data_IF_482757495153
#
_entry.id   IF_482757495153
#
_cell.length_a   1.000
_cell.length_b   1.000
_cell.length_c   1.000
_cell.angle_alpha   90.00
_cell.angle_beta   90.00
_cell.angle_gamma   90.00
#
_symmetry.space_group_name_H-M   'P 1'
#
loop_
_entity.id
_entity.type
_entity.pdbx_description
1 polymer ?
#
# COMPACT_ATOMS: atom_id res chain seq x y z
N UNK A 1 1.35 18.09 -27.87
CA UNK A 1 1.95 17.82 -26.39
C UNK A 1 0.32 17.31 -25.94
N UNK A 2 0.35 16.13 -25.73
CA UNK A 2 -0.90 15.82 -25.59
C UNK A 2 -1.45 15.21 -24.20
N UNK A 3 -2.70 15.05 -23.97
CA UNK A 3 -2.82 14.86 -22.67
C UNK A 3 -2.37 14.28 -21.67
N UNK A 4 -1.41 14.63 -20.50
CA UNK A 4 -1.40 13.87 -19.18
C UNK A 4 -2.76 13.18 -19.01
N UNK A 5 -3.21 11.78 -18.63
CA UNK A 5 -4.33 11.21 -17.99
C UNK A 5 -3.97 11.10 -16.59
N UNK A 6 -4.41 11.97 -15.73
CA UNK A 6 -4.10 11.69 -14.04
C UNK A 6 -4.75 9.89 -13.89
N UNK A 7 -3.69 8.91 -13.87
CA UNK A 7 -4.20 7.67 -13.67
C UNK A 7 -4.69 8.36 -11.75
N UNK A 8 -5.70 8.50 -11.37
CA UNK A 8 -6.48 8.33 -10.12
C UNK A 8 -7.28 6.95 -10.77
N UNK A 9 -6.75 6.18 -9.30
CA UNK A 9 -7.43 4.97 -9.41
C UNK A 9 -8.95 5.45 -8.49
N UNK A 10 -9.87 6.37 -9.91
CA UNK A 10 -11.59 6.53 -9.07
C UNK A 10 -11.99 5.32 -9.74
N UNK A 11 -11.89 4.06 -9.17
CA UNK A 11 -13.37 3.44 -9.69
C UNK A 11 -14.84 4.38 -9.80
N UNK A 12 -14.91 4.37 -11.21
CA UNK A 12 -15.97 5.49 -11.59
C UNK A 12 -17.02 4.43 -10.98
N UNK A 13 -17.33 4.58 -9.91
CA UNK A 13 -18.41 3.83 -9.53
C UNK A 13 -20.08 4.53 -10.64
N UNK A 14 -20.44 3.49 -11.71
CA UNK A 14 -21.47 3.75 -12.32
C UNK A 14 -22.34 3.93 -11.49
N UNK A 15 -22.66 5.54 -10.95
CA UNK A 15 -24.13 5.45 -10.17
C UNK A 15 -25.34 5.03 -11.92
N UNK A 16 -25.97 3.82 -11.46
CA UNK A 16 -27.35 3.66 -12.20
C UNK A 16 -28.04 4.52 -11.72
N UNK A 17 -28.54 5.43 -12.48
CA UNK A 17 -29.29 6.73 -12.60
C UNK A 17 -30.28 5.72 -13.17
N UNK A 18 -31.14 5.06 -12.11
CA UNK A 18 -32.52 4.56 -12.88
C UNK A 18 -33.31 5.90 -13.63
N UNK A 19 -33.19 5.72 -14.87
CA UNK A 19 -34.18 6.40 -15.47
C UNK A 19 -35.54 6.05 -15.11
N UNK A 20 -36.02 6.96 -14.09
CA UNK A 20 -37.58 7.24 -14.35
C UNK A 20 -38.23 7.61 -14.82
N UNK A 21 -39.06 7.21 -16.24
CA UNK A 21 -39.50 7.74 -17.16
C UNK A 21 -40.56 8.52 -16.81
N UNK A 22 -40.14 10.25 -17.59
CA UNK A 22 -40.83 11.32 -16.73
C UNK A 22 -42.56 11.07 -17.44
N UNK A 23 -43.06 10.51 -16.93
CA UNK A 23 -44.90 10.90 -16.72
C UNK A 23 -44.94 12.22 -15.78
N UNK A 24 -45.39 12.86 -16.58
CA UNK A 24 -46.03 14.60 -16.02
C UNK A 24 -47.22 14.28 -14.59
N UNK A 25 -46.53 14.78 -13.49
CA UNK A 25 -47.82 14.82 -12.43
C UNK A 25 -47.00 14.23 -11.03
N UNK A 26 -46.57 15.53 -10.92
CA UNK A 26 -46.36 15.02 -8.89
C UNK A 26 -45.51 16.31 -8.39
N UNK A 27 -45.97 16.98 -7.44
CA UNK A 27 -45.62 17.57 -6.61
C UNK A 27 -44.15 16.88 -5.90
N UNK A 28 -42.96 17.22 -5.90
CA UNK A 28 -41.80 17.19 -5.79
C UNK A 28 -42.01 17.38 -4.34
N UNK A 29 -42.26 16.52 -3.51
CA UNK A 29 -42.29 16.55 -1.90
C UNK A 29 -40.26 16.32 -1.73
N UNK A 30 -40.24 17.34 -1.37
CA UNK A 30 -38.42 17.03 -0.88
C UNK A 30 -38.80 16.75 0.52
N UNK A 31 -38.05 15.56 0.91
CA UNK A 31 -37.94 15.42 2.06
C UNK A 31 -36.89 16.28 2.88
N UNK A 32 -37.15 16.54 4.17
CA UNK A 32 -35.47 16.52 4.96
C UNK A 32 -34.61 15.56 4.66
N UNK A 33 -33.36 16.06 5.26
CA UNK A 33 -31.89 15.48 5.29
C UNK A 33 -31.54 14.94 6.89
N UNK A 34 -31.21 13.65 7.37
CA UNK A 34 -30.65 13.37 8.37
C UNK A 34 -29.54 14.08 8.78
N UNK A 35 -29.42 14.44 10.32
CA UNK A 35 -28.14 15.17 10.81
C UNK A 35 -26.92 14.29 10.66
N UNK A 36 -25.97 15.51 10.54
CA UNK A 36 -24.37 14.96 10.91
C UNK A 36 -23.54 14.31 9.67
N UNK A 37 -22.84 13.15 9.51
CA UNK A 37 -22.11 12.85 8.64
C UNK A 37 -21.79 11.06 9.30
N UNK A 38 -22.19 10.32 8.02
CA UNK A 38 -21.82 8.79 8.38
C UNK A 38 -20.46 8.64 8.46
N UNK A 39 -20.02 8.05 9.25
CA UNK A 39 -18.73 7.68 9.50
C UNK A 39 -18.44 6.36 9.97
N UNK A 40 -17.42 5.18 9.57
CA UNK A 40 -17.24 4.48 10.51
C UNK A 40 -15.48 4.42 10.01
N UNK A 41 -14.79 2.96 10.88
CA UNK A 41 -13.55 3.14 10.22
C UNK A 41 -13.09 1.49 9.63
N UNK A 42 -12.46 1.45 8.79
CA UNK A 42 -12.05 0.30 7.96
C UNK A 42 -10.31 0.51 7.56
N UNK A 43 -9.56 -0.30 7.95
CA UNK A 43 -7.86 -0.11 7.86
C UNK A 43 -8.12 -0.54 6.18
N UNK A 44 -6.93 0.03 5.37
CA UNK A 44 -6.95 -0.11 4.01
C UNK A 44 -6.28 -1.14 3.52
N UNK A 45 -5.48 -1.95 4.49
CA UNK A 45 -4.74 -3.20 4.25
C UNK A 45 -5.31 -4.70 5.49
N UNK A 46 -5.61 -5.79 4.93
CA UNK A 46 -6.04 -6.36 6.19
C UNK A 46 -4.94 -7.99 5.76
N UNK A 47 -4.88 -8.67 6.60
CA UNK A 47 -4.31 -10.12 6.12
C UNK A 47 -5.53 -11.12 5.85
N UNK A 48 -4.97 -12.28 5.20
CA UNK A 48 -6.53 -12.82 4.90
C UNK A 48 -6.90 -13.49 6.10
N UNK A 49 -8.49 -13.63 5.48
CA UNK A 49 -9.18 -14.27 6.66
C UNK A 49 -9.57 -13.46 8.01
N UNK A 50 -8.68 -12.27 7.65
CA UNK A 50 -9.31 -11.23 8.84
C UNK A 50 -10.80 -10.98 9.03
N UNK A 51 -11.03 -11.02 10.31
CA UNK A 51 -12.09 -10.42 11.05
C UNK A 51 -12.50 -9.03 11.32
N UNK A 52 -13.11 -7.46 10.83
CA UNK A 52 -13.10 -6.61 11.51
C UNK A 52 -14.49 -6.21 11.50
N UNK A 53 -14.95 -5.24 12.95
CA UNK A 53 -15.59 -5.17 13.53
C UNK A 53 -15.99 -3.72 13.38
N UNK A 54 -16.98 -3.25 12.27
CA UNK A 54 -16.93 -1.95 12.39
C UNK A 54 -18.15 -1.10 12.63
N UNK A 55 -18.49 0.34 13.22
CA UNK A 55 -19.59 0.75 13.97
C UNK A 55 -19.50 2.26 12.95
N UNK A 56 -20.76 2.27 12.43
CA UNK A 56 -21.34 3.24 12.21
C UNK A 56 -21.82 4.46 12.93
N UNK A 57 -21.44 5.92 13.24
CA UNK A 57 -21.54 7.13 13.83
C UNK A 57 -21.65 8.11 13.10
N UNK A 58 -21.94 8.82 13.78
CA UNK A 58 -21.98 10.50 13.46
C UNK A 58 -23.36 10.77 13.01
N UNK A 59 -24.49 9.96 12.81
CA UNK A 59 -25.66 10.81 12.38
C UNK A 59 -26.36 10.65 13.81
N UNK A 60 -27.29 11.70 13.27
CA UNK A 60 -28.76 12.27 14.49
C UNK A 60 -29.87 12.45 13.52
N UNK A 61 -30.78 11.79 14.38
CA UNK A 61 -31.98 12.27 13.62
C UNK A 61 -32.77 13.34 14.42
N UNK A 62 -33.36 14.42 13.18
CA UNK A 62 -33.04 15.40 13.36
C UNK A 62 -34.62 16.11 14.76
N UNK A 63 -35.05 15.30 14.96
CA UNK A 63 -36.60 15.16 16.21
C UNK A 63 -35.76 14.17 17.28
N UNK A 64 -34.22 14.07 17.16
CA UNK A 64 -33.95 13.14 18.12
C UNK A 64 -33.89 12.19 18.73
N UNK A 65 -34.67 11.31 17.57
CA UNK A 65 -35.23 9.91 17.43
C UNK A 65 -33.88 8.88 17.69
N UNK A 66 -33.40 8.98 17.93
CA UNK A 66 -31.82 8.36 17.12
C UNK A 66 -32.14 6.42 17.30
N UNK A 67 -33.34 6.01 18.20
CA UNK A 67 -33.98 4.61 17.82
C UNK A 67 -34.59 4.50 16.75
N UNK A 68 -34.94 5.66 16.18
CA UNK A 68 -36.17 5.57 14.39
C UNK A 68 -34.77 5.20 13.76
N UNK A 69 -33.54 5.46 13.90
CA UNK A 69 -32.17 4.56 12.42
C UNK A 69 -31.88 3.73 12.26
N UNK A 70 -32.00 3.37 10.92
CA UNK A 70 -31.73 1.62 10.42
C UNK A 70 -30.73 2.25 9.81
N UNK A 71 -29.92 1.37 9.62
CA UNK A 71 -28.55 0.92 8.72
C UNK A 71 -28.61 -0.24 7.61
N UNK A 72 -27.40 0.11 6.67
CA UNK A 72 -27.60 -1.12 5.68
C UNK A 72 -25.77 -1.37 5.12
N UNK A 73 -25.42 -2.15 5.14
CA UNK A 73 -24.06 -2.55 4.90
C UNK A 73 -24.01 -3.17 3.93
N UNK A 74 -23.19 -3.05 2.89
CA UNK A 74 -22.64 -3.78 1.90
C UNK A 74 -21.09 -3.71 1.40
N UNK A 75 -20.91 -5.25 0.61
CA UNK A 75 -19.46 -5.31 0.96
C UNK A 75 -19.32 -5.85 -1.11
N UNK A 76 -18.28 -5.22 -1.41
CA UNK A 76 -18.12 -5.81 -3.03
C UNK A 76 -16.79 -5.89 -3.43
N UNK A 77 -16.45 -6.64 -4.00
CA UNK A 77 -17.15 -8.05 -4.97
C UNK A 77 -17.64 -8.82 -3.28
N UNK A 78 -18.52 -10.15 -3.74
CA UNK A 78 -19.49 -10.11 -2.87
C UNK A 78 -18.21 -11.56 -2.27
N UNK A 79 -18.32 -11.81 -0.77
CA UNK A 79 -17.50 -12.83 -0.75
C UNK A 79 -18.63 -13.67 0.12
N UNK A 80 -17.62 -14.75 -0.64
CA UNK A 80 -18.65 -16.01 -0.91
C UNK A 80 -18.78 -16.64 0.44
N UNK A 81 -19.79 -17.05 1.08
CA UNK A 81 -20.35 -17.54 2.28
C UNK A 81 -19.53 -18.86 2.41
N UNK A 82 -18.76 -18.93 3.45
CA UNK A 82 -18.54 -20.13 3.80
C UNK A 82 -19.40 -20.85 4.62
N UNK A 83 -19.81 -22.01 4.30
CA UNK A 83 -21.00 -23.23 4.48
C UNK A 83 -20.78 -23.18 6.34
N UNK A 84 -21.07 -22.43 7.19
CA UNK A 84 -21.13 -22.48 8.64
C UNK A 84 -23.05 -21.47 8.66
N UNK A 85 -23.66 -22.33 8.85
CA UNK A 85 -24.88 -21.96 9.04
C UNK A 85 -25.38 -21.29 9.74
N UNK A 86 -25.75 -19.87 9.70
CA UNK A 86 -27.09 -19.62 9.86
C UNK A 86 -27.57 -18.07 9.64
N UNK A 87 -28.77 -18.08 9.01
CA UNK A 87 -29.70 -17.04 8.51
C UNK A 87 -29.50 -16.12 8.24
N UNK A 88 -30.59 -15.90 7.18
CA UNK A 88 -30.80 -14.39 6.40
C UNK A 88 -30.28 -13.38 5.40
N UNK A 89 -30.45 -13.20 4.07
CA UNK A 89 -30.08 -12.53 3.25
C UNK A 89 -30.59 -10.47 3.95
N UNK A 90 -30.81 -10.44 5.06
CA UNK A 90 -30.92 -9.50 6.12
C UNK A 90 -29.59 -8.58 5.90
N UNK A 91 -29.71 -7.57 5.19
CA UNK A 91 -29.40 -6.31 5.19
C UNK A 91 -29.03 -5.80 6.97
N UNK A 92 -27.89 -5.90 7.73
CA UNK A 92 -28.14 -5.74 8.79
C UNK A 92 -28.21 -4.43 9.00
N UNK A 93 -29.53 -4.52 10.25
CA UNK A 93 -29.96 -2.90 10.26
C UNK A 93 -29.64 -1.99 11.93
N UNK A 94 -28.32 -3.04 12.24
CA UNK A 94 -27.83 -2.37 13.11
C UNK A 94 -26.81 -1.83 12.31
N UNK A 95 -26.24 -0.26 13.55
CA UNK A 95 -25.43 0.57 13.58
C UNK A 95 -23.39 -0.39 13.36
N UNK A 96 -23.78 -1.89 13.58
CA UNK A 96 -22.85 -2.51 13.52
C UNK A 96 -22.52 -3.37 13.19
N UNK A 97 -21.16 -4.02 12.13
CA UNK A 97 -21.34 -4.87 11.06
C UNK A 97 -19.85 -5.54 11.06
N UNK A 98 -19.90 -6.97 11.24
CA UNK A 98 -18.93 -7.48 11.67
C UNK A 98 -18.78 -8.25 10.11
N UNK A 99 -17.50 -8.58 9.84
CA UNK A 99 -16.72 -8.83 8.19
C UNK A 99 -16.17 -9.70 8.61
N UNK A 100 -15.29 -10.95 8.01
CA UNK A 100 -14.50 -11.63 7.52
C UNK A 100 -14.01 -11.28 6.08
N UNK A 101 -12.77 -10.76 5.96
CA UNK A 101 -12.33 -10.81 4.69
C UNK A 101 -11.86 -11.79 3.79
N UNK A 102 -12.21 -12.91 4.27
CA UNK A 102 -11.89 -14.37 3.12
C UNK A 102 -9.68 -14.36 2.81
N UNK A 103 -9.35 -15.11 1.71
CA UNK A 103 -8.36 -15.30 1.58
C UNK A 103 -7.55 -14.47 -0.05
N UNK A 104 -9.30 -14.06 -0.66
CA UNK A 104 -8.76 -13.49 -1.67
C UNK A 104 -8.18 -12.19 -1.82
N UNK A 105 -7.04 -12.47 -2.47
CA UNK A 105 -6.27 -11.08 -2.33
C UNK A 105 -6.65 -10.18 -3.81
N UNK A 106 -7.79 -9.23 -2.96
CA UNK A 106 -7.79 -8.03 -3.60
C UNK A 106 -8.40 -7.05 -2.86
N UNK A 107 -9.30 -6.39 -3.60
CA UNK A 107 -9.58 -5.02 -2.82
C UNK A 107 -11.20 -4.72 -3.09
N UNK A 108 -11.68 -4.92 -1.65
CA UNK A 108 -13.14 -4.87 -0.86
C UNK A 108 -13.31 -3.21 -1.06
N UNK A 109 -14.71 -2.59 -1.01
CA UNK A 109 -15.40 -1.65 -0.94
C UNK A 109 -16.62 -2.18 0.19
N UNK A 110 -16.39 -1.84 1.49
CA UNK A 110 -17.72 -2.05 2.28
C UNK A 110 -18.11 -0.38 2.30
N UNK A 111 -19.86 -0.43 2.27
CA UNK A 111 -20.24 0.82 2.14
C UNK A 111 -21.70 0.64 3.02
N UNK A 112 -21.56 1.86 4.07
CA UNK A 112 -23.07 2.09 4.75
C UNK A 112 -23.66 2.92 4.88
N UNK A 113 -24.93 2.87 4.63
CA UNK A 113 -26.25 3.68 4.59
C UNK A 113 -26.95 3.60 5.73
N UNK A 114 -27.08 5.04 6.31
CA UNK A 114 -28.19 5.20 7.84
C UNK A 114 -29.52 5.71 7.03
N UNK A 115 -30.64 5.56 7.38
CA UNK A 115 -31.87 5.82 6.78
C UNK A 115 -32.84 5.58 7.95
N UNK A 116 -34.00 7.26 7.95
CA UNK A 116 -35.22 6.55 8.80
C UNK A 116 -36.26 7.23 8.10
N UNK A 117 -37.58 6.74 8.68
CA UNK A 117 -38.86 7.31 7.74
C UNK A 117 -39.19 8.51 7.34
N UNK A 118 -39.46 8.96 6.65
CA UNK A 118 -39.66 10.43 6.02
C UNK A 118 -38.47 11.04 5.43
N UNK A 119 -37.25 11.14 5.88
CA UNK A 119 -35.63 11.59 5.89
C UNK A 119 -35.06 11.05 4.56
N UNK A 120 -33.97 11.78 3.74
CA UNK A 120 -32.77 11.59 2.80
C UNK A 120 -32.03 10.31 3.59
N UNK A 121 -31.22 9.45 3.43
CA UNK A 121 -30.16 8.49 3.71
C UNK A 121 -29.42 9.69 3.62
N UNK A 122 -28.02 9.29 4.31
CA UNK A 122 -26.77 9.44 4.02
C UNK A 122 -25.62 7.83 3.91
N UNK A 123 -24.99 8.13 3.21
CA UNK A 123 -24.10 7.07 3.07
C UNK A 123 -22.19 7.18 2.97
N UNK A 124 -21.67 6.59 3.43
CA UNK A 124 -20.60 6.65 3.47
C UNK A 124 -19.88 5.11 3.16
N UNK A 125 -18.14 4.80 2.30
CA UNK A 125 -17.70 4.14 1.80
C UNK A 125 -16.37 3.96 2.26
N UNK A 126 -15.99 2.61 2.21
CA UNK A 126 -14.07 2.45 2.63
C UNK A 126 -13.97 1.27 1.37
N UNK A 127 -12.74 1.39 1.16
CA UNK A 127 -12.01 0.37 0.93
C UNK A 127 -10.66 -0.55 1.89
N UNK A 128 -10.85 -1.92 1.61
CA UNK A 128 -10.27 -2.30 2.14
C UNK A 128 -9.31 -3.18 1.55
N UNK A 129 -7.94 -3.97 1.00
CA UNK A 129 -7.18 -4.57 0.21
C UNK A 129 -6.57 -6.13 0.93
N UNK A 130 -7.32 -6.86 0.61
CA UNK A 130 -6.59 -7.92 1.43
C UNK A 130 -4.91 -8.51 0.56
N UNK A 131 -3.92 -8.53 1.56
CA UNK A 131 -3.15 -8.91 1.21
C UNK A 131 -2.48 -10.23 1.76
N UNK A 132 -1.22 -10.58 1.32
CA UNK A 132 -0.48 -11.61 1.89
C UNK A 132 1.21 -11.38 1.42
N UNK A 133 2.01 -11.40 2.92
CA UNK A 133 3.32 -11.37 2.96
C UNK A 133 3.99 -12.54 1.86
N UNK A 134 5.28 -12.24 1.85
CA UNK A 134 6.05 -13.61 1.37
C UNK A 134 6.22 -12.99 -0.13
N UNK A 135 7.35 -14.30 -0.33
CA UNK A 135 8.15 -14.38 -1.80
C UNK A 135 7.72 -15.45 -2.57
N UNK A 136 6.72 -16.68 -1.89
CA UNK A 136 6.49 -17.91 -2.09
C UNK A 136 5.73 -18.01 -3.47
N UNK A 137 6.08 -16.99 -4.26
CA UNK A 137 4.84 -17.30 -5.56
C UNK A 137 3.69 -17.07 -5.13
N UNK A 138 2.51 -16.82 -4.02
CA UNK A 138 1.31 -16.88 -3.73
C UNK A 138 0.85 -15.87 -3.02
N UNK A 139 1.92 -14.83 -2.78
CA UNK A 139 1.78 -13.65 -2.13
C UNK A 139 1.39 -12.82 -3.14
N UNK A 140 1.08 -10.97 -2.20
CA UNK A 140 1.05 -10.11 -2.20
C UNK A 140 2.13 -9.54 -4.21
N UNK A 141 2.56 -9.78 -3.19
CA UNK A 141 4.26 -9.69 -4.22
C UNK A 141 4.62 -11.09 -4.87
N UNK A 142 4.28 -10.60 -6.00
CA UNK A 142 4.99 -11.78 -7.13
C UNK A 142 6.18 -11.09 -8.23
N UNK A 143 6.78 -11.70 -9.19
CA UNK A 143 7.73 -11.72 -9.94
C UNK A 143 8.75 -11.45 -10.07
N UNK A 144 8.93 -11.90 -8.37
CA UNK A 144 11.04 -11.75 -8.16
C UNK A 144 11.16 -13.91 -7.67
N UNK A 145 12.44 -13.87 -8.47
CA UNK A 145 12.37 -15.27 -8.58
C UNK A 145 13.84 -15.53 -7.71
N UNK A 146 13.23 -16.33 -6.49
CA UNK A 146 14.04 -16.85 -5.30
C UNK A 146 14.82 -18.11 -5.17
N UNK A 147 14.46 -18.86 -6.62
CA UNK A 147 15.48 -19.78 -7.19
C UNK A 147 16.51 -19.73 -7.39
N UNK A 148 17.09 -20.47 -6.35
CA UNK A 148 18.90 -20.29 -6.45
C UNK A 148 19.56 -19.33 -5.20
N UNK A 149 18.76 -18.66 -4.61
CA UNK A 149 19.16 -18.03 -3.47
C UNK A 149 19.67 -18.66 -2.34
N UNK A 150 20.72 -17.47 -1.86
CA UNK A 150 21.20 -17.94 -0.29
C UNK A 150 20.20 -18.37 0.55
N UNK A 151 20.53 -19.16 1.44
CA UNK A 151 19.24 -19.38 2.59
C UNK A 151 19.28 -18.50 3.69
N UNK A 152 17.67 -17.50 3.52
CA UNK A 152 17.50 -16.00 3.94
C UNK A 152 18.14 -15.98 5.62
N UNK A 153 18.39 -14.88 5.94
CA UNK A 153 18.91 -14.34 7.10
C UNK A 153 17.67 -14.15 7.71
N UNK A 154 17.70 -14.17 9.16
CA UNK A 154 16.50 -14.13 10.02
C UNK A 154 16.79 -13.26 10.71
N UNK A 155 16.01 -12.12 10.88
CA UNK A 155 16.52 -10.86 11.94
C UNK A 155 15.95 -11.04 13.16
N UNK A 156 15.64 -9.97 14.58
CA UNK A 156 15.48 -10.63 15.67
C UNK A 156 14.17 -10.45 15.81
N UNK A 157 13.31 -9.96 15.34
CA UNK A 157 11.89 -10.02 15.03
C UNK A 157 11.02 -11.40 14.25
N UNK A 158 11.97 -12.35 13.47
CA UNK A 158 11.81 -13.22 13.22
C UNK A 158 11.42 -13.04 11.24
N UNK A 159 11.78 -12.51 10.90
CA UNK A 159 11.36 -12.00 9.40
C UNK A 159 12.86 -12.34 9.00
N UNK A 160 12.47 -12.63 7.64
CA UNK A 160 12.94 -13.55 6.51
C UNK A 160 13.95 -12.71 5.56
N UNK A 161 14.88 -12.41 5.23
CA UNK A 161 15.94 -11.37 4.11
C UNK A 161 16.56 -12.30 3.09
N UNK A 162 15.94 -12.77 2.17
CA UNK A 162 17.10 -13.29 0.82
C UNK A 162 17.66 -12.48 0.55
N UNK A 163 18.36 -13.14 -0.28
CA UNK A 163 20.02 -12.53 -0.26
C UNK A 163 20.73 -12.66 -1.59
N UNK A 164 20.99 -11.83 -2.79
CA UNK A 164 21.98 -12.28 -3.48
C UNK A 164 23.49 -11.37 -3.35
N UNK A 165 24.64 -12.36 -4.54
CA UNK A 165 25.77 -11.33 -4.28
C UNK A 165 25.92 -10.62 -5.75
N UNK A 166 26.39 -9.58 -5.62
CA UNK A 166 26.45 -8.29 -6.98
C UNK A 166 27.52 -7.42 -6.35
N UNK A 167 28.35 -8.20 -7.22
CA UNK A 167 30.00 -7.72 -6.83
C UNK A 167 30.50 -8.41 -6.11
N UNK A 168 31.24 -7.70 -5.13
CA UNK A 168 32.51 -8.13 -3.82
C UNK A 168 30.94 -7.87 -2.63
N UNK A 169 29.61 -7.97 -2.82
CA UNK A 169 28.63 -7.72 -1.50
C UNK A 169 28.15 -8.50 -1.90
N UNK A 170 27.19 -8.85 -0.46
CA UNK A 170 26.07 -10.01 -0.40
C UNK A 170 25.00 -8.42 -0.23
N UNK A 171 24.20 -8.58 -1.43
CA UNK A 171 22.71 -7.95 -1.38
C UNK A 171 21.47 -8.66 -0.68
N UNK A 172 20.70 -7.98 0.26
CA UNK A 172 19.15 -7.90 0.24
C UNK A 172 18.45 -7.49 -0.74
N UNK A 173 17.36 -8.55 -1.50
CA UNK A 173 16.42 -8.87 -2.66
C UNK A 173 15.27 -8.50 -2.03
N UNK A 174 14.85 -8.09 -0.70
CA UNK A 174 13.84 -7.42 -0.07
C UNK A 174 14.26 -5.87 0.53
N UNK A 175 13.47 -5.16 0.92
CA UNK A 175 13.21 -3.78 1.41
C UNK A 175 13.48 -3.92 2.61
N UNK A 176 14.02 -3.30 3.70
CA UNK A 176 14.26 -4.24 4.83
C UNK A 176 12.68 -3.36 6.25
N UNK A 177 12.11 -4.55 7.42
CA UNK A 177 10.91 -4.56 7.56
C UNK A 177 11.44 -4.75 9.06
N UNK A 178 12.25 -3.98 9.52
CA UNK A 178 12.67 -4.20 11.11
C UNK A 178 11.35 -3.70 11.54
N UNK A 179 10.94 -3.83 13.08
CA UNK A 179 9.99 -3.60 13.59
C UNK A 179 10.66 -2.50 14.64
N UNK A 180 9.45 -1.55 14.84
CA UNK A 180 10.05 -0.73 15.79
C UNK A 180 10.47 0.74 15.23
N UNK A 181 11.02 0.08 13.55
CA UNK A 181 11.59 1.94 13.35
C UNK A 181 11.05 1.85 11.57
N UNK A 182 11.36 3.09 11.10
CA UNK A 182 10.45 3.63 10.27
C UNK A 182 8.90 3.42 10.29
N UNK A 183 8.37 3.94 9.09
CA UNK A 183 7.32 3.73 9.14
C UNK A 183 6.25 2.42 8.33
N UNK A 184 5.27 1.72 8.31
CA UNK A 184 5.27 1.10 7.04
C UNK A 184 4.30 1.97 6.27
N UNK A 185 3.74 1.41 5.22
CA UNK A 185 2.97 2.07 3.72
C UNK A 185 1.74 2.20 3.83
N UNK A 186 1.06 3.56 4.24
CA UNK A 186 0.07 4.04 4.60
C UNK A 186 -0.34 4.09 6.30
N UNK A 187 0.64 3.57 6.96
CA UNK A 187 0.55 3.16 8.48
C UNK A 187 0.04 1.75 8.55
N UNK A 188 0.17 0.85 7.78
CA UNK A 188 -0.07 -0.50 7.96
C UNK A 188 0.71 -1.44 8.33
N UNK A 189 0.52 -1.61 9.40
CA UNK A 189 2.17 -3.16 9.67
C UNK A 189 1.47 -4.07 8.91
N UNK A 190 0.66 -4.48 8.32
CA UNK A 190 0.85 -5.67 7.06
C UNK A 190 1.08 -5.37 5.83
N UNK A 191 1.77 -4.52 5.73
CA UNK A 191 2.55 -4.18 4.33
C UNK A 191 3.86 -3.60 4.75
N UNK A 192 4.30 -3.72 6.00
CA UNK A 192 5.56 -3.69 6.39
C UNK A 192 6.71 -4.82 5.73
N UNK A 193 6.10 -5.79 5.35
CA UNK A 193 6.67 -7.41 4.90
C UNK A 193 6.57 -7.09 3.22
N UNK A 194 5.73 -6.22 2.74
CA UNK A 194 5.18 -6.18 1.27
C UNK A 194 6.29 -5.38 0.63
N UNK A 195 6.25 -4.16 1.87
CA UNK A 195 6.64 -2.91 0.62
C UNK A 195 8.38 -2.69 1.30
N UNK A 196 8.27 -3.19 2.80
CA UNK A 196 9.21 -2.84 3.80
C UNK A 196 9.07 -1.73 4.42
N UNK A 197 9.34 -0.69 5.13
CA UNK A 197 9.22 0.25 5.85
C UNK A 197 10.11 1.39 5.39
N UNK A 198 9.70 2.76 5.53
CA UNK A 198 10.31 4.03 5.14
C UNK A 198 10.79 4.66 6.58
N UNK A 199 12.57 4.63 6.22
CA UNK A 199 13.05 5.13 7.63
C UNK A 199 13.55 6.21 7.36
N UNK A 200 13.69 7.55 8.19
CA UNK A 200 14.62 8.44 8.17
C UNK A 200 15.85 7.80 7.97
N UNK A 201 16.84 8.72 7.70
CA UNK A 201 18.43 8.52 7.46
C UNK A 201 18.85 7.65 9.13
N UNK A 202 18.31 8.39 10.16
CA UNK A 202 19.28 8.03 10.89
C UNK A 202 19.16 6.60 11.43
N UNK A 203 17.17 6.08 11.32
CA UNK A 203 17.02 4.69 11.23
C UNK A 203 17.57 4.19 10.57
N UNK A 204 17.93 4.12 9.03
CA UNK A 204 18.73 3.62 8.42
C UNK A 204 19.60 3.17 8.50
N UNK A 205 20.84 3.90 9.25
CA UNK A 205 21.75 3.39 9.72
C UNK A 205 21.95 2.51 10.94
N UNK A 206 21.00 2.25 11.55
CA UNK A 206 20.97 0.92 12.72
C UNK A 206 19.46 -0.06 12.44
N UNK A 207 19.01 0.14 11.26
CA UNK A 207 17.92 -0.91 11.21
C UNK A 207 18.64 -1.98 10.50
N UNK A 208 19.51 -2.34 10.08
CA UNK A 208 19.88 -3.70 9.38
C UNK A 208 20.14 -4.54 10.56
N UNK A 209 19.60 -5.66 9.91
CA UNK A 209 20.69 -6.99 11.16
C UNK A 209 21.50 -6.87 11.32
N UNK A 210 22.27 -7.99 12.41
CA UNK A 210 23.59 -7.88 12.61
C UNK A 210 24.64 -8.16 11.89
N UNK A 211 25.67 -7.65 11.78
CA UNK A 211 26.68 -8.20 10.30
C UNK A 211 25.87 -7.54 8.82
N UNK A 212 24.82 -7.05 8.89
CA UNK A 212 24.56 -6.54 7.98
C UNK A 212 24.61 -4.81 8.09
N UNK A 213 24.74 -4.31 6.75
CA UNK A 213 24.36 -2.43 7.07
C UNK A 213 23.72 -1.72 6.04
N UNK A 214 23.49 -0.61 6.33
CA UNK A 214 23.51 0.40 4.65
C UNK A 214 24.53 0.45 3.89
N UNK A 215 24.52 0.45 2.74
CA UNK A 215 25.83 0.25 1.66
C UNK A 215 26.43 1.80 1.84
N UNK A 216 27.58 2.32 1.34
CA UNK A 216 28.07 3.69 0.62
C UNK A 216 27.64 3.59 -0.97
N UNK A 217 27.91 5.34 -0.88
CA UNK A 217 27.52 5.64 -1.95
C UNK A 217 28.82 4.86 -3.61
N UNK A 218 29.87 4.71 -2.74
CA UNK A 218 31.07 3.88 -3.51
C UNK A 218 30.65 2.00 -3.56
N UNK A 219 29.97 1.84 -2.88
CA UNK A 219 29.62 0.29 -2.57
C UNK A 219 28.49 0.33 -3.64
N UNK A 220 27.42 1.34 -4.20
CA UNK A 220 26.53 0.93 -4.56
C UNK A 220 26.47 1.20 -6.47
N UNK A 221 28.02 2.50 -6.71
CA UNK A 221 28.41 2.65 -7.88
C UNK A 221 29.56 1.25 -8.47
N UNK A 222 30.32 0.66 -7.14
CA UNK A 222 30.82 -0.84 -7.36
C UNK A 222 30.24 -2.04 -8.33
N UNK A 223 28.78 -1.73 -7.46
CA UNK A 223 27.49 -2.69 -7.93
C UNK A 223 26.28 -2.47 -9.35
N UNK A 224 26.47 -1.17 -9.19
CA UNK A 224 25.68 -0.78 -10.16
C UNK A 224 26.30 0.25 -11.05
N UNK A 225 27.15 1.20 -11.19
CA UNK A 225 27.65 1.88 -11.89
C UNK A 225 27.58 1.97 -13.32
N UNK A 226 27.52 0.43 -14.09
CA UNK A 226 27.36 0.58 -15.42
C UNK A 226 26.25 0.05 -15.98
N UNK A 227 25.32 -0.01 -14.65
CA UNK A 227 23.55 -0.91 -15.03
C UNK A 227 22.70 0.47 -15.11
N UNK A 228 21.87 0.05 -16.05
CA UNK A 228 20.37 0.76 -16.48
C UNK A 228 19.73 0.71 -15.55
N UNK A 229 18.70 0.84 -15.22
CA UNK A 229 17.51 0.97 -14.27
C UNK A 229 16.62 -0.32 -14.42
N UNK A 230 16.74 -0.84 -15.67
CA UNK A 230 15.68 -1.90 -16.01
C UNK A 230 16.56 -3.05 -15.63
N UNK A 231 17.83 -3.07 -15.52
CA UNK A 231 18.99 -3.96 -14.75
C UNK A 231 18.72 -4.47 -13.58
N UNK A 232 17.99 -3.34 -12.74
CA UNK A 232 17.50 -3.58 -10.91
C UNK A 232 16.31 -3.94 -10.87
N UNK A 233 15.28 -3.34 -11.70
CA UNK A 233 13.97 -3.98 -11.60
C UNK A 233 13.44 -4.99 -11.41
N UNK A 234 12.99 -5.39 -10.65
CA UNK A 234 11.70 -6.59 -10.78
C UNK A 234 10.52 -6.95 -11.71
N UNK A 235 10.31 -7.45 -12.23
CA UNK A 235 8.66 -7.45 -12.80
C UNK A 235 7.73 -8.09 -12.12
N UNK A 236 7.86 -6.81 -11.08
CA UNK A 236 6.81 -7.19 -10.17
C UNK A 236 5.22 -6.67 -10.05
N UNK A 237 4.87 -7.49 -9.29
CA UNK A 237 2.92 -7.64 -9.37
C UNK A 237 2.75 -7.44 -8.04
N UNK A 238 1.63 -6.77 -7.67
CA UNK A 238 0.87 -6.49 -6.59
C UNK A 238 -0.80 -6.88 -6.70
N UNK A 239 -0.98 -8.06 -5.47
CA UNK A 239 -2.47 -8.94 -5.98
C UNK A 239 -2.56 -9.14 -7.26
N UNK A 240 -1.53 -9.31 -8.45
CA UNK A 240 -1.69 -9.77 -9.91
C UNK A 240 -1.73 -8.69 -11.05
N UNK A 241 -1.46 -7.57 -9.79
CA UNK A 241 -1.31 -6.17 -11.08
C UNK A 241 0.13 -5.88 -10.98
N UNK A 242 0.62 -5.21 -12.33
CA UNK A 242 1.80 -5.17 -13.02
C UNK A 242 2.13 -3.56 -12.09
N UNK A 243 3.35 -3.51 -11.63
CA UNK A 243 3.53 -2.23 -10.95
C UNK A 243 4.38 -1.35 -11.34
N UNK A 244 4.98 -1.71 -12.06
CA UNK A 244 6.29 -1.03 -13.04
C UNK A 244 5.21 -0.56 -14.20
N UNK A 245 5.09 0.20 -14.87
CA UNK A 245 4.58 0.48 -15.74
C UNK A 245 5.52 0.57 -17.04
N UNK A 246 4.82 0.24 -18.07
CA UNK A 246 5.59 -0.28 -19.56
C UNK A 246 6.40 1.17 -19.73
N UNK A 247 7.68 1.53 -19.75
CA UNK A 247 8.39 2.50 -20.65
C UNK A 247 8.85 1.98 -22.02
N UNK A 248 8.99 2.45 -23.07
CA UNK A 248 9.48 1.93 -24.49
C UNK A 248 11.10 1.91 -24.58
N UNK A 249 11.56 2.72 -23.75
CA UNK A 249 13.16 2.82 -22.96
C UNK A 249 13.33 1.79 -22.52
N UNK A 250 12.55 1.13 -21.19
CA UNK A 250 13.31 0.45 -19.75
C UNK A 250 12.92 -0.83 -20.08
N UNK A 251 13.96 -1.98 -20.44
CA UNK A 251 13.39 -3.33 -20.44
C UNK A 251 13.82 -4.00 -19.59
N UNK A 252 12.95 -4.60 -18.23
CA UNK A 252 13.02 -4.96 -17.23
C UNK A 252 13.51 -6.30 -17.11
N UNK A 253 14.50 -6.54 -16.51
CA UNK A 253 15.33 -7.93 -16.97
C UNK A 253 15.60 -8.18 -15.60
N UNK A 254 16.08 -7.64 -14.81
CA UNK A 254 16.87 -7.82 -13.18
C UNK A 254 17.80 -8.61 -13.37
N UNK A 255 18.68 -7.77 -14.17
CA UNK A 255 19.67 -8.74 -14.52
C UNK A 255 20.96 -9.05 -13.58
N UNK A 256 21.05 -8.15 -12.33
CA UNK A 256 21.81 -8.12 -11.16
C UNK A 256 21.46 -8.79 -10.08
N UNK A 257 19.93 -8.62 -9.97
CA UNK A 257 19.37 -9.77 -8.81
C UNK A 257 18.60 -8.71 -8.11
N UNK A 258 18.87 -7.62 -7.57
CA UNK A 258 18.54 -6.67 -6.96
C UNK A 258 17.23 -6.58 -6.49
N UNK A 259 16.34 -6.67 -7.25
CA UNK A 259 14.58 -6.74 -7.24
C UNK A 259 14.03 -5.77 -6.74
N UNK A 260 13.96 -4.42 -7.41
CA UNK A 260 13.51 -3.32 -6.90
C UNK A 260 12.39 -3.26 -7.69
N UNK A 261 11.65 -2.75 -6.42
CA UNK A 261 10.10 -3.02 -6.15
C UNK A 261 9.85 -1.49 -5.97
N UNK A 262 8.85 -0.92 -6.90
CA UNK A 262 8.18 0.71 -7.09
C UNK A 262 7.77 1.21 -5.70
N UNK A 263 7.59 1.00 -4.04
CA UNK A 263 7.90 1.38 -2.96
C UNK A 263 7.49 2.88 -2.98
N UNK A 264 7.69 3.72 -3.19
CA UNK A 264 8.09 4.89 -3.30
C UNK A 264 8.72 5.79 -2.54
N UNK A 265 8.31 6.49 -2.26
CA UNK A 265 8.97 7.17 -0.62
C UNK A 265 8.05 7.61 0.42
N UNK A 266 8.20 7.87 1.49
CA UNK A 266 7.51 8.71 2.48
C UNK A 266 7.70 10.56 2.60
N UNK A 267 7.02 11.31 3.18
CA UNK A 267 7.02 12.42 4.27
C UNK A 267 6.57 11.98 5.40
N UNK A 268 7.54 11.83 6.25
CA UNK A 268 7.50 11.45 7.58
C UNK A 268 7.50 12.18 8.56
N UNK A 269 6.97 13.28 8.09
CA UNK A 269 6.21 14.47 9.15
C UNK A 269 5.19 14.35 9.10
N UNK A 270 4.02 14.43 7.40
CA UNK A 270 2.91 14.06 7.24
C UNK A 270 1.88 12.85 7.00
N UNK A 271 3.33 12.15 6.94
CA UNK A 271 3.17 10.73 6.99
C UNK A 271 2.12 10.51 5.77
N UNK A 272 2.58 10.58 4.43
CA UNK A 272 1.95 11.06 3.39
C UNK A 272 2.77 10.23 2.61
N UNK A 273 2.46 9.42 1.12
CA UNK A 273 3.80 8.56 0.37
C UNK A 273 3.12 8.99 -0.86
N UNK A 274 4.50 9.03 -1.69
CA UNK A 274 3.76 8.90 -2.78
C UNK A 274 5.14 8.27 -4.19
N UNK A 275 4.87 8.46 -4.94
CA UNK A 275 5.78 7.19 -6.32
C UNK A 275 5.77 5.82 -5.95
N UNK A 276 4.57 5.14 -5.17
CA UNK A 276 4.17 3.62 -5.34
C UNK A 276 4.62 4.06 -7.08
N UNK A 277 4.66 2.42 -7.19
CA UNK A 277 4.50 2.22 -8.79
C UNK A 277 5.32 2.73 -9.72
N UNK A 278 5.60 3.99 -9.76
CA UNK A 278 6.69 4.81 -10.22
C UNK A 278 7.57 5.12 -9.90
N UNK A 279 8.00 5.02 -8.35
CA UNK A 279 10.11 5.45 -8.22
C UNK A 279 9.93 4.18 -6.95
N UNK A 280 11.61 3.73 -7.12
CA UNK A 280 11.96 2.99 -6.07
C UNK A 280 13.29 3.67 -5.42
N UNK A 281 13.35 4.24 -4.30
CA UNK A 281 14.26 4.71 -3.69
C UNK A 281 14.86 4.30 -2.11
N UNK A 282 16.16 4.43 -1.96
CA UNK A 282 17.21 3.77 -1.26
C UNK A 282 17.95 4.47 -0.39
N UNK A 283 18.05 4.76 0.73
CA UNK A 283 18.96 5.66 1.57
C UNK A 283 20.70 4.25 1.03
N UNK A 284 21.57 5.40 1.01
CA UNK A 284 22.68 5.11 1.07
C UNK A 284 23.90 5.86 1.95
N UNK A 285 24.69 5.39 2.80
CA UNK A 285 25.78 6.23 3.31
C UNK A 285 26.63 7.45 2.32
N UNK A 286 27.12 8.13 2.23
CA UNK A 286 27.46 9.19 2.03
C UNK A 286 29.41 8.58 2.11
N UNK A 287 30.18 8.88 1.32
CA UNK A 287 32.00 8.46 1.28
C UNK A 287 32.14 9.66 2.17
N UNK A 288 31.45 10.94 2.29
CA UNK A 288 32.53 11.77 2.76
C UNK A 288 31.11 12.20 3.93
N UNK A 289 31.34 12.63 4.93
CA UNK A 289 30.28 12.23 5.96
C UNK A 289 30.17 13.75 6.24
N UNK A 290 31.33 15.13 5.97
CA UNK A 290 31.50 16.35 6.07
C UNK A 290 30.70 17.03 5.04
N UNK A 291 30.09 16.31 4.44
CA UNK A 291 29.79 17.54 2.88
C UNK A 291 28.34 17.93 2.89
N UNK A 292 27.30 16.95 3.63
CA UNK A 292 25.38 17.08 3.54
C UNK A 292 24.71 18.18 4.74
N UNK A 293 25.39 18.18 5.96
CA UNK A 293 24.50 18.81 6.54
C UNK A 293 23.36 17.72 7.22
N UNK A 294 21.83 18.65 6.93
CA UNK A 294 20.69 17.77 7.46
C UNK A 294 20.28 16.86 6.35
N UNK A 295 21.29 16.96 5.01
CA UNK A 295 20.64 15.99 3.32
C UNK A 295 21.49 14.74 3.74
N UNK A 296 21.16 13.66 3.20
CA UNK A 296 22.05 12.37 2.69
C UNK A 296 21.76 11.93 1.47
N UNK A 297 22.43 11.14 0.77
CA UNK A 297 21.97 10.91 -0.65
C UNK A 297 21.12 9.30 -0.57
N UNK A 298 19.98 9.57 -1.34
CA UNK A 298 19.14 8.59 -1.85
C UNK A 298 19.20 7.93 -3.29
N UNK A 299 19.66 6.85 -3.52
CA UNK A 299 19.33 6.14 -4.89
C UNK A 299 18.04 5.72 -5.58
N UNK A 300 17.82 6.53 -6.50
CA UNK A 300 16.39 5.56 -6.88
C UNK A 300 16.82 5.66 -8.40
N UNK A 301 15.26 4.79 -8.87
CA UNK A 301 14.97 4.41 -10.23
C UNK A 301 13.46 5.02 -10.44
N UNK A 302 13.22 5.40 -11.34
CA UNK A 302 11.84 5.79 -12.04
C UNK A 302 11.42 5.40 -13.52
N UNK A 303 10.54 4.42 -13.18
CA UNK A 303 9.24 3.86 -14.22
C UNK A 303 9.52 4.02 -15.76
N UNK A 304 9.64 6.03 -15.85
CA UNK A 304 10.03 6.46 -17.22
C UNK A 304 11.54 6.60 -17.39
N UNK A 305 12.75 6.12 -16.75
CA UNK A 305 14.06 6.24 -16.90
C UNK A 305 15.15 5.50 -16.93
N UNK A 306 16.16 4.91 -18.02
CA UNK A 306 16.66 4.11 -17.94
C UNK A 306 18.30 4.04 -17.47
N UNK A 307 17.96 5.28 -15.96
CA UNK A 307 19.02 5.71 -15.71
C UNK A 307 18.87 5.59 -13.75
N UNK A 308 19.77 4.92 -13.38
CA UNK A 308 19.85 5.21 -11.83
C UNK A 308 20.36 6.32 -11.49
N UNK A 309 19.77 7.14 -10.41
CA UNK A 309 19.95 8.45 -10.29
C UNK A 309 20.07 8.70 -8.87
N UNK A 310 20.90 9.81 -8.33
CA UNK A 310 20.77 10.25 -6.92
C UNK A 310 20.41 11.36 -6.79
N UNK A 311 19.82 11.34 -5.50
CA UNK A 311 19.68 13.25 -5.42
C UNK A 311 20.02 13.24 -3.48
N UNK A 312 20.17 14.27 -2.86
CA UNK A 312 20.08 14.84 -1.48
C UNK A 312 18.64 14.98 -0.73
N UNK A 313 18.35 13.81 0.20
CA UNK A 313 17.23 14.26 0.86
C UNK A 313 16.93 14.70 2.25
N UNK A 314 16.13 15.16 2.78
CA UNK A 314 16.38 15.68 4.16
C UNK A 314 16.23 14.22 5.00
N UNK A 315 17.21 14.49 5.99
CA UNK A 315 16.96 13.27 6.86
C UNK A 315 16.25 12.82 7.69
N UNK A 316 15.66 13.72 8.15
CA UNK A 316 14.23 13.10 9.55
C UNK A 316 13.15 13.30 9.16
N UNK A 317 12.82 14.07 7.52
CA UNK A 317 11.17 14.57 6.65
C UNK A 317 11.45 13.37 5.56
N UNK A 318 12.47 12.68 5.35
CA UNK A 318 11.93 11.81 4.37
C UNK A 318 12.41 9.97 4.32
N UNK A 319 10.98 9.50 4.23
CA UNK A 319 11.67 8.40 4.18
C UNK A 319 11.49 7.38 3.04
N UNK A 320 12.72 6.58 3.36
CA UNK A 320 13.06 6.06 2.11
C UNK A 320 13.05 4.25 2.55
N UNK A 321 13.71 3.05 1.46
CA UNK A 321 13.70 2.03 1.72
C UNK A 321 15.41 1.56 2.34
N UNK A 322 15.55 0.70 2.67
CA UNK A 322 16.68 0.23 3.22
C UNK A 322 16.81 -1.07 2.38
N UNK A 323 18.09 -1.11 1.87
CA UNK A 323 18.77 -2.41 1.53
C UNK A 323 20.26 -2.85 1.87
N UNK A 324 19.92 -3.94 3.18
CA UNK A 324 21.05 -3.93 3.27
C UNK A 324 22.25 -4.50 2.93
N UNK A 325 23.89 -4.54 2.91
CA UNK A 325 24.67 -5.38 2.75
C UNK A 325 25.95 -5.68 3.52
N UNK A 326 26.30 -6.58 3.02
CA UNK A 326 27.52 -7.38 3.86
C UNK A 326 28.61 -7.90 2.75
N UNK A 327 29.84 -7.89 3.51
CA UNK A 327 31.20 -8.73 2.69
C UNK A 327 31.29 -9.82 3.00
#
# INVERSE_FOLDING_TARGET
MEFRKIMSILTMSTVVLAAVACKEDDETTTLPSLDGRLTFSLPPYLEQNQTVEMTATGVIHPEGKDDELSYSWTVSPEIGEDDEEEDDEDETQTSTFIQNFGDELQTYTVSCSASASGYYSLSSSRSTTVVKSGLDGTGTITGIDISGLNSPVTDEDGNKYYYTSIGSLDWFIQNLATDGAGIPYENSEVMSYIFGRYYSYEEALTACPDGWRLPTESEWEECFGDCSSGDIMADVHFNGEKMWEFWPEVEITNSTGFSAVPAGYANLASKDFTGITEWAMFWVTPDDADTAGDLAPVKYIKDDSPVIQTFMADKASYGASVRCVRQ
#
